data_IF_740313163512
#
_entry.id   IF_740313163512
#
_cell.length_a   1.000
_cell.length_b   1.000
_cell.length_c   1.000
_cell.angle_alpha   90.00
_cell.angle_beta   90.00
_cell.angle_gamma   90.00
#
_symmetry.space_group_name_H-M   'P 1'
#
loop_
_entity.id
_entity.type
_entity.pdbx_description
1 polymer ?
#
# COMPACT_ATOMS: atom_id res chain seq x y z
N UNK A 1 20.82 -4.82 -7.83
CA UNK A 1 21.06 -6.21 -8.34
C UNK A 1 21.12 -7.47 -7.46
N UNK A 2 21.80 -7.17 -5.66
CA UNK A 2 21.68 -8.57 -5.05
C UNK A 2 20.20 -9.43 -5.05
N UNK A 3 19.23 -8.03 -4.67
CA UNK A 3 17.69 -8.96 -4.80
C UNK A 3 17.33 -9.37 -6.33
N UNK A 4 17.82 -8.85 -7.58
CA UNK A 4 17.34 -9.73 -8.50
C UNK A 4 18.16 -10.98 -8.53
N UNK A 5 19.14 -10.56 -8.44
CA UNK A 5 20.35 -12.22 -8.36
C UNK A 5 19.86 -12.87 -7.43
N UNK A 6 19.16 -12.78 -6.67
CA UNK A 6 18.46 -14.06 -5.58
C UNK A 6 17.06 -14.47 -5.47
N UNK A 7 16.71 -13.67 -7.55
CA UNK A 7 15.08 -14.28 -7.54
C UNK A 7 14.07 -13.96 -6.95
N UNK A 8 13.74 -12.51 -6.79
CA UNK A 8 12.70 -11.70 -5.84
C UNK A 8 11.88 -11.72 -7.12
N UNK A 9 10.56 -11.79 -7.22
CA UNK A 9 9.48 -11.22 -8.06
C UNK A 9 9.46 -10.17 -8.31
N UNK A 10 8.68 -9.56 -7.47
CA UNK A 10 8.47 -8.07 -7.43
C UNK A 10 9.25 -7.07 -5.98
N UNK A 11 9.34 -6.19 -5.97
CA UNK A 11 10.12 -5.00 -5.26
C UNK A 11 8.74 -4.07 -5.05
N UNK A 12 8.31 -3.98 -3.73
CA UNK A 12 7.22 -2.87 -3.65
C UNK A 12 7.86 -2.45 -2.14
N UNK A 13 7.66 -0.85 -2.82
CA UNK A 13 8.11 -0.01 -0.98
C UNK A 13 7.09 1.53 -1.65
N UNK A 14 6.52 1.25 0.04
CA UNK A 14 5.44 2.52 -0.06
C UNK A 14 6.14 3.72 0.38
N UNK A 15 5.95 4.62 -0.61
CA UNK A 15 6.60 6.05 -0.25
C UNK A 15 6.20 7.03 0.75
N UNK A 16 4.91 6.33 1.69
CA UNK A 16 4.09 6.55 3.16
C UNK A 16 3.61 7.93 2.47
N UNK A 17 4.16 9.52 2.25
CA UNK A 17 3.86 10.68 1.59
C UNK A 17 4.75 11.09 0.61
N UNK A 18 4.11 11.64 -0.12
CA UNK A 18 5.27 12.44 -1.29
C UNK A 18 5.30 13.95 -0.64
N UNK A 19 4.42 14.39 0.41
CA UNK A 19 5.00 15.75 0.54
C UNK A 19 6.20 15.65 1.42
N UNK A 20 7.17 16.46 0.67
CA UNK A 20 8.75 16.27 1.46
C UNK A 20 8.85 16.76 3.04
N UNK A 21 8.22 17.68 3.04
CA UNK A 21 8.29 18.38 4.44
C UNK A 21 7.67 17.59 5.99
N UNK A 22 6.37 17.10 5.34
CA UNK A 22 5.86 15.63 6.16
C UNK A 22 6.94 14.60 6.37
N UNK A 23 7.34 14.22 5.26
CA UNK A 23 8.08 12.94 5.14
C UNK A 23 9.47 13.08 6.45
N UNK A 24 10.13 13.89 5.78
CA UNK A 24 11.31 14.49 6.65
C UNK A 24 10.94 14.65 8.55
N UNK A 25 9.80 15.19 8.73
CA UNK A 25 8.96 15.15 10.12
C UNK A 25 8.48 13.79 10.67
N UNK A 26 8.12 13.30 9.81
CA UNK A 26 7.83 11.37 10.19
C UNK A 26 8.65 10.50 9.70
N UNK A 27 10.05 10.63 9.28
CA UNK A 27 11.58 10.13 9.23
C UNK A 27 12.55 10.57 9.53
N UNK A 28 12.34 11.12 10.64
CA UNK A 28 13.32 11.91 11.60
C UNK A 28 15.02 10.95 11.34
N UNK A 29 14.87 9.67 11.23
CA UNK A 29 15.98 8.77 11.41
C UNK A 29 15.65 7.74 10.65
N UNK A 30 16.91 6.66 10.59
CA UNK A 30 17.14 5.57 10.26
C UNK A 30 17.15 5.48 8.36
N UNK A 31 16.92 3.95 8.11
CA UNK A 31 17.63 4.15 6.96
C UNK A 31 16.18 5.10 5.54
N UNK A 32 14.96 5.52 6.18
CA UNK A 32 13.99 6.32 5.40
C UNK A 32 14.23 7.61 5.66
N UNK A 33 14.73 7.73 6.13
CA UNK A 33 15.48 9.86 6.13
C UNK A 33 15.64 10.17 5.34
N UNK A 34 16.18 9.81 4.38
CA UNK A 34 16.37 10.26 3.22
C UNK A 34 15.33 9.95 2.21
N UNK A 35 14.68 11.39 1.85
CA UNK A 35 13.46 11.13 1.37
C UNK A 35 13.80 10.92 -0.46
N UNK A 36 15.18 12.12 -1.14
CA UNK A 36 15.22 11.32 -2.31
C UNK A 36 15.55 10.16 -2.65
N UNK A 37 16.55 9.30 -1.73
CA UNK A 37 16.74 8.24 -1.71
C UNK A 37 16.10 6.96 -1.62
N UNK A 38 14.80 7.73 -0.92
CA UNK A 38 13.23 6.95 -0.60
C UNK A 38 12.48 6.88 -2.20
N UNK A 39 12.73 8.00 -2.84
CA UNK A 39 11.47 8.10 -4.04
C UNK A 39 12.10 7.55 -4.88
N UNK A 40 13.35 7.55 -5.37
CA UNK A 40 14.06 7.14 -6.16
C UNK A 40 14.26 5.23 -6.59
N UNK A 41 13.62 4.98 -4.97
CA UNK A 41 13.78 3.68 -4.54
C UNK A 41 13.46 2.57 -5.85
N UNK A 42 12.40 2.65 -6.68
CA UNK A 42 11.92 2.15 -7.45
C UNK A 42 12.90 2.53 -9.22
N UNK A 43 13.20 3.17 -9.25
CA UNK A 43 14.44 3.86 -10.34
C UNK A 43 15.67 3.18 -10.18
N UNK A 44 15.93 3.29 -8.97
CA UNK A 44 16.99 1.80 -8.37
C UNK A 44 16.70 0.53 -8.56
N UNK A 45 15.67 0.17 -8.43
CA UNK A 45 15.13 -1.64 -8.12
C UNK A 45 15.13 -1.63 -10.30
N UNK A 46 14.60 -1.00 -10.81
CA UNK A 46 14.31 -1.11 -12.18
C UNK A 46 15.47 -1.21 -12.91
N UNK A 47 16.95 -0.33 -12.69
CA UNK A 47 18.06 -0.35 -12.92
C UNK A 47 18.64 -1.82 -12.76
N UNK A 48 18.37 -2.31 -11.78
CA UNK A 48 19.19 -3.32 -10.96
C UNK A 48 18.70 -4.51 -11.51
N UNK A 49 17.30 -4.03 -12.44
CA UNK A 49 17.27 -5.51 -13.58
C UNK A 49 15.87 -6.29 -12.93
N UNK A 50 15.16 -5.45 -11.65
CA UNK A 50 13.86 -5.71 -11.00
C UNK A 50 12.43 -5.01 -12.26
N UNK A 51 11.86 -5.15 -13.31
CA UNK A 51 10.88 -4.96 -13.96
C UNK A 51 9.64 -4.79 -13.12
N UNK A 52 9.15 -6.06 -12.46
CA UNK A 52 7.78 -5.80 -11.47
C UNK A 52 8.61 -4.71 -10.12
N UNK A 53 7.85 -3.88 -10.18
CA UNK A 53 7.74 -3.13 -8.93
C UNK A 53 6.15 -2.34 -8.75
N UNK A 54 6.37 -2.17 -6.91
CA UNK A 54 5.09 -1.74 -6.60
C UNK A 54 5.11 -0.38 -5.57
N UNK A 55 4.11 0.41 -6.33
CA UNK A 55 4.15 1.83 -5.38
C UNK A 55 2.83 1.44 -4.44
N UNK A 56 3.00 2.66 -3.49
CA UNK A 56 1.62 3.04 -2.70
C UNK A 56 1.74 4.08 -2.06
N UNK A 57 1.26 4.95 -1.36
CA UNK A 57 1.10 6.60 -0.49
C UNK A 57 0.04 5.76 0.81
N UNK A 58 0.19 6.27 1.84
CA UNK A 58 -0.50 5.87 3.15
C UNK A 58 -1.20 7.42 3.44
N UNK A 59 -2.49 6.89 2.48
CA UNK A 59 -3.72 7.88 2.70
C UNK A 59 -4.12 8.24 3.62
N UNK A 60 -3.95 10.19 4.28
CA UNK A 60 -4.44 10.32 5.93
C UNK A 60 -3.33 10.72 6.39
N UNK A 61 -2.00 10.74 5.80
CA UNK A 61 -0.91 11.47 6.10
C UNK A 61 -0.69 12.92 5.58
N UNK A 62 -1.19 13.07 4.60
CA UNK A 62 -1.15 14.48 4.17
C UNK A 62 -2.51 14.57 2.89
N UNK A 63 -3.23 15.61 2.50
CA UNK A 63 -4.18 16.01 1.62
C UNK A 63 -3.96 14.93 0.76
N UNK A 64 -5.39 14.34 0.44
CA UNK A 64 -5.48 13.25 -0.35
C UNK A 64 -5.66 13.36 -2.08
N UNK A 65 -5.74 14.57 -2.50
CA UNK A 65 -5.71 15.14 -3.66
C UNK A 65 -4.08 15.15 -3.91
N UNK A 66 -3.65 15.85 -3.03
CA UNK A 66 -1.80 15.99 -3.61
C UNK A 66 -1.14 14.46 -3.49
N UNK A 67 -1.29 13.52 -3.01
CA UNK A 67 -0.60 12.31 -2.78
C UNK A 67 -1.29 11.82 -3.52
N UNK A 68 -2.47 11.51 -4.23
CA UNK A 68 -2.91 11.09 -5.58
C UNK A 68 -2.37 11.70 -6.41
N UNK A 69 -2.27 12.90 -7.25
CA UNK A 69 -1.67 13.57 -8.12
C UNK A 69 -0.31 13.21 -8.70
N UNK A 70 0.95 12.91 -6.92
CA UNK A 70 2.03 12.43 -7.03
C UNK A 70 2.10 11.23 -6.95
N UNK A 71 1.42 10.27 -6.37
CA UNK A 71 1.41 8.83 -7.01
C UNK A 71 1.03 8.70 -8.36
N UNK A 72 -0.07 9.26 -9.50
CA UNK A 72 -0.05 9.83 -10.61
C UNK A 72 1.26 10.05 -11.86
N UNK A 73 1.69 10.98 -11.36
CA UNK A 73 3.59 11.51 -11.41
C UNK A 73 4.64 10.52 -11.33
N UNK A 74 4.63 9.77 -10.38
CA UNK A 74 5.42 8.70 -10.30
C UNK A 74 4.96 7.22 -11.38
N UNK A 75 3.93 6.68 -11.33
CA UNK A 75 3.30 6.05 -11.96
C UNK A 75 3.91 6.20 -13.40
N UNK A 76 4.23 7.92 -13.93
CA UNK A 76 4.19 8.35 -15.44
C UNK A 76 5.47 7.96 -15.58
N UNK A 77 5.88 8.75 -14.33
CA UNK A 77 7.66 8.66 -14.52
C UNK A 77 8.21 7.41 -14.81
N UNK A 78 7.73 6.23 -13.97
CA UNK A 78 8.88 4.70 -14.09
C UNK A 78 8.26 4.51 -16.01
N UNK A 79 7.37 4.89 -16.46
CA UNK A 79 6.82 4.29 -17.99
C UNK A 79 7.76 5.09 -18.19
N UNK A 80 7.69 6.64 -18.44
CA UNK A 80 8.68 7.21 -18.97
C UNK A 80 10.38 7.02 -19.56
N UNK A 81 10.93 6.63 -17.88
CA UNK A 81 12.04 6.65 -17.89
C UNK A 81 12.84 5.16 -18.54
N UNK A 82 11.50 4.23 -17.90
CA UNK A 82 12.03 2.56 -18.04
C UNK A 82 11.41 1.99 -19.00
N UNK A 83 10.23 2.53 -19.60
CA UNK A 83 9.42 1.90 -20.72
C UNK A 83 8.16 1.00 -20.51
N UNK A 84 7.77 0.61 -18.58
CA UNK A 84 7.21 0.22 -18.02
C UNK A 84 6.77 0.90 -17.10
N UNK A 85 5.23 1.41 -16.85
CA UNK A 85 4.79 1.44 -14.99
C UNK A 85 4.74 0.57 -14.17
N UNK A 86 4.05 0.75 -12.89
CA UNK A 86 4.19 0.28 -11.42
C UNK A 86 3.47 -1.12 -12.05
N UNK A 87 3.91 -2.37 -11.85
CA UNK A 87 3.01 -3.51 -11.91
C UNK A 87 1.73 -3.85 -10.51
N UNK A 88 2.05 -2.84 -9.49
CA UNK A 88 1.18 -2.78 -8.98
C UNK A 88 1.43 -1.48 -7.85
N UNK A 89 -0.42 -0.86 -7.45
CA UNK A 89 -0.48 -0.11 -6.51
C UNK A 89 -1.34 -0.48 -5.53
N UNK A 90 -0.91 0.00 -4.40
CA UNK A 90 -1.08 -0.54 -3.06
C UNK A 90 -1.77 1.16 -2.15
N UNK A 91 -3.20 0.73 -2.10
CA UNK A 91 -3.80 1.79 -1.45
C UNK A 91 -4.15 1.93 0.17
N UNK A 92 -3.20 1.95 0.85
CA UNK A 92 -3.67 1.82 2.48
C UNK A 92 -3.89 3.44 2.77
N UNK A 93 -4.88 3.49 3.78
CA UNK A 93 -5.32 4.67 4.82
C UNK A 93 -4.42 4.42 5.95
N UNK A 94 -4.24 5.73 6.66
CA UNK A 94 -3.46 5.27 7.68
C UNK A 94 -4.59 4.89 8.66
N UNK A 95 -4.73 3.91 9.48
CA UNK A 95 -5.33 3.60 10.77
C UNK A 95 -4.40 3.05 11.64
N UNK A 96 -5.30 3.02 12.96
CA UNK A 96 -4.60 3.18 14.33
C UNK A 96 -3.72 1.78 14.24
N UNK A 97 -2.81 2.13 15.11
CA UNK A 97 -1.46 1.07 15.15
C UNK A 97 -1.06 1.39 16.77
N UNK A 98 -0.27 0.70 17.10
CA UNK A 98 0.34 0.76 18.75
C UNK A 98 0.96 2.25 18.64
N UNK A 99 1.91 2.41 17.89
CA UNK A 99 2.30 3.90 17.97
C UNK A 99 1.61 4.84 17.53
N UNK A 100 0.69 4.84 16.94
CA UNK A 100 0.41 5.93 15.65
C UNK A 100 -1.06 5.92 16.18
N UNK A 101 -1.52 6.93 16.52
CA UNK A 101 -3.19 7.45 16.84
C UNK A 101 -3.38 8.33 15.14
N UNK A 102 -4.46 7.91 14.70
CA UNK A 102 -4.96 8.31 13.12
C UNK A 102 -5.55 9.84 13.69
N UNK A 103 -5.96 10.02 14.97
CA UNK A 103 -6.53 11.85 15.33
C UNK A 103 -5.87 12.93 15.54
N UNK A 104 -4.79 12.40 15.39
CA UNK A 104 -3.27 13.43 15.30
C UNK A 104 -2.99 14.20 13.86
N UNK A 105 -3.45 12.93 12.91
CA UNK A 105 -3.39 13.84 11.85
C UNK A 105 -4.91 14.38 10.93
N UNK A 106 -4.94 15.23 10.35
CA UNK A 106 -6.33 16.22 10.12
C UNK A 106 -6.47 16.10 8.61
N UNK A 107 -6.25 14.17 7.45
CA UNK A 107 -5.92 14.44 6.34
C UNK A 107 -6.69 13.03 6.16
N UNK A 108 -7.45 12.67 7.47
CA UNK A 108 -7.71 11.28 7.20
C UNK A 108 -9.06 11.59 6.40
N UNK A 109 -9.25 10.36 5.49
CA UNK A 109 -10.17 10.13 3.97
C UNK A 109 -11.14 8.95 4.93
N UNK A 110 -12.82 9.30 4.45
CA UNK A 110 -13.42 8.62 4.39
C UNK A 110 -13.79 7.09 3.35
N UNK A 111 -14.64 6.43 3.50
CA UNK A 111 -14.94 5.27 2.96
C UNK A 111 -15.62 5.90 1.73
N UNK A 112 -16.47 6.97 1.55
CA UNK A 112 -16.67 7.29 -0.03
C UNK A 112 -15.35 7.98 -0.82
N UNK A 113 -14.74 9.12 -0.46
CA UNK A 113 -13.43 8.87 -0.69
C UNK A 113 -12.06 8.25 -0.78
N UNK A 114 -12.02 6.92 -0.38
CA UNK A 114 -11.50 6.33 -0.77
C UNK A 114 -12.08 5.58 -1.63
N UNK A 115 -13.04 5.13 -1.65
CA UNK A 115 -13.82 4.54 -3.08
C UNK A 115 -13.55 4.99 -4.16
N UNK A 116 -13.60 6.22 -4.11
CA UNK A 116 -13.27 7.33 -5.54
C UNK A 116 -11.51 7.58 -5.71
N UNK A 117 -11.10 7.05 -5.07
CA UNK A 117 -9.76 6.86 -5.32
C UNK A 117 -9.14 5.75 -5.71
N UNK A 118 -9.97 5.04 -5.26
CA UNK A 118 -9.86 3.75 -6.27
C UNK A 118 -10.07 3.55 -7.59
N UNK A 119 -10.90 3.58 -7.88
CA UNK A 119 -11.98 3.96 -8.75
C UNK A 119 -11.27 5.02 -9.79
N UNK A 120 -10.73 6.10 -9.80
CA UNK A 120 -10.04 7.16 -10.35
C UNK A 120 -8.16 6.37 -10.38
N UNK A 121 -7.59 5.87 -9.52
CA UNK A 121 -6.31 5.28 -9.82
C UNK A 121 -7.15 3.97 -11.23
N UNK A 122 -7.94 3.32 -11.01
CA UNK A 122 -8.04 2.41 -12.20
C UNK A 122 -8.99 3.34 -13.68
N UNK A 123 -9.16 4.19 -13.73
CA UNK A 123 -9.11 4.61 -14.52
C UNK A 123 -7.89 5.26 -15.42
N UNK A 124 -6.91 5.80 -14.22
CA UNK A 124 -5.50 6.95 -14.46
C UNK A 124 -4.90 5.98 -15.32
N UNK A 125 -4.77 4.63 -14.41
CA UNK A 125 -3.57 3.74 -14.62
C UNK A 125 -3.70 2.07 -14.92
N UNK A 126 -4.71 1.89 -16.00
CA UNK A 126 -5.92 0.59 -16.36
C UNK A 126 -5.00 -0.50 -16.39
N UNK A 127 -3.53 -0.23 -16.65
CA UNK A 127 -2.73 -1.58 -16.99
C UNK A 127 -2.36 -2.48 -15.29
N UNK A 128 -2.06 -1.46 -14.60
CA UNK A 128 -2.18 -1.60 -12.67
C UNK A 128 -2.58 -2.49 -12.47
N UNK A 129 -2.24 -3.42 -11.29
CA UNK A 129 -3.01 -4.40 -10.09
C UNK A 129 -3.02 -3.32 -8.82
N UNK A 130 -4.09 -3.45 -8.68
CA UNK A 130 -4.54 -2.47 -7.29
C UNK A 130 -4.86 -3.46 -5.99
N UNK A 131 -4.12 -3.16 -5.10
CA UNK A 131 -3.92 -4.15 -3.79
C UNK A 131 -4.76 -3.75 -2.94
N UNK A 132 -5.87 -3.97 -2.03
CA UNK A 132 -6.17 -3.93 -1.19
C UNK A 132 -6.10 -5.07 0.15
N UNK A 133 -5.20 -4.22 1.32
CA UNK A 133 -4.93 -5.18 2.32
C UNK A 133 -6.50 -5.45 3.18
N UNK A 134 -6.03 -6.06 4.37
CA UNK A 134 -7.06 -6.74 5.24
C UNK A 134 -7.13 -5.61 6.64
N UNK A 135 -6.22 -4.36 6.74
CA UNK A 135 -6.41 -2.45 7.13
C UNK A 135 -7.86 -2.50 7.12
N UNK A 136 -8.63 -2.64 5.77
CA UNK A 136 -9.80 -2.35 5.57
C UNK A 136 -10.62 -3.16 6.16
N UNK A 137 -11.62 -2.57 6.68
CA UNK A 137 -12.50 -3.62 6.90
C UNK A 137 -13.63 -4.61 5.69
N UNK A 138 -14.21 -5.86 6.14
CA UNK A 138 -15.30 -6.05 5.31
C UNK A 138 -16.07 -5.64 4.06
N UNK A 139 -16.68 -5.15 4.81
CA UNK A 139 -17.70 -3.67 3.76
C UNK A 139 -17.10 -2.65 2.90
N UNK A 140 -16.00 -2.36 3.27
CA UNK A 140 -14.71 -1.23 2.94
C UNK A 140 -14.05 -2.02 1.56
N UNK A 141 -13.72 -3.37 1.31
CA UNK A 141 -13.02 -4.42 0.73
C UNK A 141 -14.65 -4.89 -0.31
N UNK A 142 -15.75 -5.09 -0.13
CA UNK A 142 -16.82 -5.37 -0.51
C UNK A 142 -16.88 -4.60 -1.76
N UNK A 143 -17.19 -2.53 -1.25
CA UNK A 143 -17.76 -2.10 -2.16
C UNK A 143 -16.68 -1.79 -3.13
N UNK A 144 -14.95 -1.82 -2.89
CA UNK A 144 -14.15 -1.49 -3.60
C UNK A 144 -13.72 -2.73 -4.84
N UNK A 145 -13.79 -3.89 -4.68
CA UNK A 145 -13.68 -4.80 -5.82
C UNK A 145 -14.08 -4.60 -6.71
N UNK A 146 -15.61 -4.52 -7.19
CA UNK A 146 -16.10 -3.80 -8.08
C UNK A 146 -15.11 -2.63 -8.65
N UNK A 147 -14.71 -1.69 -8.15
CA UNK A 147 -14.09 -0.43 -8.53
C UNK A 147 -12.85 -0.78 -9.39
N UNK A 148 -12.62 -1.91 -9.46
CA UNK A 148 -11.17 -2.40 -9.85
C UNK A 148 -9.77 -2.60 -9.23
N UNK A 149 -10.18 -3.11 -8.03
CA UNK A 149 -9.22 -3.67 -6.89
C UNK A 149 -8.95 -5.13 -7.58
N UNK A 150 -8.23 -5.48 -7.94
CA UNK A 150 -7.55 -6.82 -8.71
C UNK A 150 -6.73 -7.81 -7.95
N UNK A 151 -6.49 -6.99 -6.62
CA UNK A 151 -5.72 -8.21 -5.69
C UNK A 151 -6.19 -7.36 -4.34
N UNK A 152 -6.26 -8.73 -3.17
CA UNK A 152 -6.67 -8.63 -2.39
C UNK A 152 -6.24 -9.88 -1.04
N UNK A 153 -5.64 -8.98 -0.11
CA UNK A 153 -5.40 -10.04 1.06
C UNK A 153 -5.97 -10.35 1.69
N UNK A 154 -5.48 -11.73 2.27
CA UNK A 154 -6.42 -12.62 3.48
C UNK A 154 -5.83 -13.26 4.41
N UNK A 155 -6.13 -13.31 5.44
CA UNK A 155 -5.68 -14.23 6.78
C UNK A 155 -4.27 -13.70 7.49
N UNK A 156 -4.41 -12.16 6.85
CA UNK A 156 -3.17 -11.64 7.30
C UNK A 156 -2.43 -11.18 8.74
N UNK A 157 -1.46 -11.38 9.00
CA UNK A 157 -0.84 -11.11 10.64
C UNK A 157 0.13 -10.54 11.10
N UNK A 158 -0.50 -9.45 11.10
CA UNK A 158 0.72 -8.58 11.54
C UNK A 158 1.93 -7.99 12.56
N UNK A 159 1.60 -9.14 13.74
CA UNK A 159 2.40 -9.34 14.78
C UNK A 159 3.76 -10.02 14.12
N UNK A 160 5.05 -9.86 15.23
CA UNK A 160 6.33 -10.85 14.97
C UNK A 160 6.09 -12.21 14.84
N UNK A 161 6.31 -12.78 14.44
CA UNK A 161 6.01 -14.18 14.41
C UNK A 161 4.61 -14.61 14.57
N UNK A 162 3.72 -13.47 13.74
CA UNK A 162 2.32 -14.20 13.97
C UNK A 162 1.72 -15.23 12.89
N UNK A 163 2.76 -15.61 11.90
CA UNK A 163 2.02 -16.81 11.11
C UNK A 163 2.61 -17.97 11.88
N UNK A 164 4.36 -17.93 12.70
CA UNK A 164 4.53 -19.35 13.50
C UNK A 164 3.76 -19.49 14.66
N UNK A 165 3.01 -18.72 15.81
CA UNK A 165 2.72 -18.83 16.89
C UNK A 165 1.47 -18.77 16.81
N UNK A 166 0.45 -19.40 17.88
CA UNK A 166 -1.00 -19.37 17.76
C UNK A 166 -0.81 -17.78 18.39
N UNK A 167 -1.98 -17.34 18.21
CA UNK A 167 -2.44 -15.49 18.49
C UNK A 167 -1.81 -15.22 19.65
N UNK A 168 -0.62 -14.40 19.41
CA UNK A 168 -0.11 -13.80 20.51
C UNK A 168 -0.83 -12.82 21.48
N UNK A 169 -0.45 -13.71 23.13
CA UNK A 169 -1.46 -12.73 23.88
C UNK A 169 -1.20 -11.32 23.95
N UNK A 170 -0.18 -10.80 23.55
CA UNK A 170 0.27 -9.71 23.36
C UNK A 170 -0.38 -8.57 22.30
N UNK A 171 -1.60 -8.11 22.20
CA UNK A 171 -1.82 -7.20 20.99
C UNK A 171 -1.10 -6.36 20.53
N UNK A 172 0.05 -5.47 21.29
CA UNK A 172 0.97 -4.86 21.64
C UNK A 172 2.30 -4.70 20.03
N UNK A 173 2.45 -6.01 19.67
CA UNK A 173 3.14 -6.22 18.61
C UNK A 173 3.08 -6.08 16.79
N UNK A 174 1.43 -5.16 17.15
CA UNK A 174 1.26 -5.64 15.52
C UNK A 174 1.49 -4.20 14.51
N UNK A 175 1.99 -4.73 13.57
CA UNK A 175 2.51 -3.17 12.69
C UNK A 175 0.93 -2.39 12.10
N UNK A 176 -0.13 -2.86 12.26
CA UNK A 176 -1.63 -1.97 12.25
C UNK A 176 -2.73 -2.87 12.77
N UNK A 177 -3.85 -2.59 13.01
CA UNK A 177 -4.84 -3.17 13.49
C UNK A 177 -5.86 -3.37 12.22
N UNK A 178 -5.97 -5.45 12.01
CA UNK A 178 -6.51 -5.80 11.30
C UNK A 178 -8.07 -5.70 11.20
N UNK A 179 -8.50 -5.13 10.15
CA UNK A 179 -10.23 -4.72 10.36
C UNK A 179 -10.66 -6.38 9.97
N UNK A 180 -10.51 -6.72 8.60
CA UNK A 180 -10.53 -8.01 7.95
C UNK A 180 -10.28 -9.11 8.79
N UNK A 181 -10.79 -10.22 9.64
CA UNK A 181 -10.31 -11.18 10.37
C UNK A 181 -10.86 -12.37 9.50
N UNK A 182 -11.33 -12.30 8.74
CA UNK A 182 -11.56 -13.50 8.06
C UNK A 182 -10.63 -14.36 7.65
N UNK A 183 -10.67 -15.92 7.28
CA UNK A 183 -9.84 -16.85 7.45
C UNK A 183 -9.86 -16.65 5.72
N UNK A 184 -8.38 -17.12 5.25
CA UNK A 184 -8.02 -17.46 3.49
C UNK A 184 -9.40 -17.82 3.13
N UNK A 185 -9.87 -19.40 3.61
CA UNK A 185 -11.07 -19.88 2.88
C UNK A 185 -12.40 -18.92 2.86
N UNK A 186 -12.74 -18.27 4.22
CA UNK A 186 -13.91 -17.33 3.95
C UNK A 186 -13.78 -16.28 2.81
N UNK A 187 -12.54 -15.47 2.52
CA UNK A 187 -12.17 -14.70 1.63
C UNK A 187 -12.06 -15.33 0.32
N UNK A 188 -11.35 -16.65 -0.06
CA UNK A 188 -11.56 -17.12 -1.30
C UNK A 188 -13.28 -17.86 -1.53
N UNK A 189 -13.86 -18.02 -0.53
CA UNK A 189 -15.41 -18.21 -0.78
C UNK A 189 -16.23 -17.40 -1.47
N UNK A 190 -15.65 -15.77 -0.48
CA UNK A 190 -16.71 -14.56 -0.51
C UNK A 190 -16.31 -14.15 -2.34
N UNK A 191 -15.03 -14.11 -2.47
CA UNK A 191 -14.46 -13.67 -4.28
C UNK A 191 -15.54 -15.15 -5.19
N UNK A 192 -15.55 -16.28 -4.98
CA UNK A 192 -16.29 -17.05 -5.80
C UNK A 192 -17.67 -17.19 -5.94
N UNK A 193 -18.10 -16.69 -5.07
CA UNK A 193 -19.61 -15.98 -4.99
C UNK A 193 -19.76 -14.54 -5.53
N UNK A 194 -18.59 -13.93 -5.46
CA UNK A 194 -18.61 -12.71 -6.47
C UNK A 194 -18.61 -12.87 -8.61
N UNK A 195 -18.20 -13.75 -8.28
CA UNK A 195 -18.32 -15.01 -10.19
C UNK A 195 -16.64 -14.77 -10.16
#
# INVERSE_FOLDING_TARGET
>A
RMLKDAGIGTYILFQETYHKQSYEKLHPAGPKHDYAWHTEAMDRAMQGGIDDVGLGVLFGLEGYRYEFAALLMHAEHLEAVHGVGPHTISVPRIKKADDIDPDVFDNGIDDETFARICACIRVAVPYTGMIISTRESQAVREKVLPLGVSQISGASRTSVGGYCEPEPEDENSAQFDVSDRRTLDEVVRWLMDQG
#
